data_IF_416039673754
#
_entry.id   IF_416039673754
#
_cell.length_a   1.000
_cell.length_b   1.000
_cell.length_c   1.000
_cell.angle_alpha   90.00
_cell.angle_beta   90.00
_cell.angle_gamma   90.00
#
_symmetry.space_group_name_H-M   'P 1'
#
loop_
_entity.id
_entity.type
_entity.pdbx_description
1 polymer ?
#
# COMPACT_ATOMS: atom_id res chain seq x y z
N UNK A 1 -23.74 13.68 -15.27
CA UNK A 1 -24.44 12.70 -14.27
C UNK A 1 -24.44 12.98 -12.93
N UNK A 2 -25.43 13.13 -11.85
CA UNK A 2 -25.45 13.16 -10.61
C UNK A 2 -25.95 11.89 -9.67
N UNK A 3 -24.85 10.85 -10.09
CA UNK A 3 -25.36 9.65 -9.59
C UNK A 3 -25.40 9.24 -8.34
N UNK A 4 -25.29 10.69 -7.10
CA UNK A 4 -25.32 10.29 -5.66
C UNK A 4 -24.58 9.09 -5.22
N UNK A 5 -23.49 8.61 -6.32
CA UNK A 5 -22.70 7.26 -4.98
C UNK A 5 -22.11 7.43 -3.68
N UNK A 6 -21.82 6.63 -3.09
CA UNK A 6 -21.84 6.28 -1.24
C UNK A 6 -20.16 5.37 -2.12
N UNK A 7 -19.88 4.75 -2.92
CA UNK A 7 -18.82 4.43 -2.86
C UNK A 7 -18.34 3.98 -4.61
N UNK A 8 -17.06 4.61 -4.97
CA UNK A 8 -16.48 4.72 -6.00
C UNK A 8 -15.17 3.73 -6.02
N UNK A 9 -15.62 3.42 -7.62
CA UNK A 9 -14.05 2.27 -7.95
C UNK A 9 -13.31 2.90 -9.15
N UNK A 10 -13.05 3.42 -8.93
CA UNK A 10 -12.01 4.35 -9.96
C UNK A 10 -11.20 3.15 -10.97
N UNK A 11 -11.04 1.87 -10.15
CA UNK A 11 -9.67 1.08 -11.53
C UNK A 11 -8.61 1.45 -11.14
N UNK A 12 -7.67 1.90 -12.32
CA UNK A 12 -6.66 1.60 -12.01
C UNK A 12 -6.06 3.62 -12.43
N UNK A 13 -5.69 3.84 -11.79
CA UNK A 13 -4.68 5.15 -11.65
C UNK A 13 -3.37 5.36 -12.40
N UNK A 14 -3.85 5.47 -13.66
CA UNK A 14 -2.73 6.04 -14.60
C UNK A 14 -2.40 7.09 -14.82
N UNK A 15 -2.77 8.10 -14.63
CA UNK A 15 -2.24 9.23 -15.12
C UNK A 15 -2.87 10.63 -14.02
N UNK A 16 -2.33 11.66 -13.74
CA UNK A 16 -2.65 13.09 -13.42
C UNK A 16 -4.32 13.28 -13.05
N UNK A 17 -5.02 13.03 -14.30
CA UNK A 17 -6.96 13.10 -14.21
C UNK A 17 -7.13 12.35 -13.06
N UNK A 18 -6.92 10.89 -13.68
CA UNK A 18 -7.47 10.37 -12.59
C UNK A 18 -7.66 10.00 -10.98
N UNK A 19 -5.62 10.59 -11.35
CA UNK A 19 -5.74 11.08 -9.81
C UNK A 19 -6.02 12.01 -8.73
N UNK A 20 -6.35 12.92 -9.48
CA UNK A 20 -6.90 14.23 -9.03
C UNK A 20 -8.41 14.00 -9.19
N UNK A 21 -9.14 13.16 -9.59
CA UNK A 21 -10.65 13.05 -9.49
C UNK A 21 -10.77 12.10 -7.95
N UNK A 22 -9.89 10.96 -8.13
CA UNK A 22 -9.92 9.97 -7.04
C UNK A 22 -9.51 11.15 -5.55
N UNK A 23 -8.72 12.22 -5.60
CA UNK A 23 -8.48 13.03 -4.57
C UNK A 23 -9.40 13.58 -4.28
N UNK A 24 -10.14 14.46 -4.89
CA UNK A 24 -11.78 15.21 -4.56
C UNK A 24 -12.50 14.48 -4.43
N UNK A 25 -12.74 13.47 -5.10
CA UNK A 25 -14.07 12.44 -4.43
C UNK A 25 -13.90 11.88 -3.22
N UNK A 26 -12.51 11.60 -2.63
CA UNK A 26 -12.30 11.30 -1.02
C UNK A 26 -12.46 12.34 -0.33
N UNK A 27 -12.21 13.55 -0.64
CA UNK A 27 -12.11 14.64 0.10
C UNK A 27 -13.63 15.09 0.06
N UNK A 28 -14.74 14.63 -0.79
CA UNK A 28 -16.14 14.93 -0.77
C UNK A 28 -16.83 13.72 -0.02
N UNK A 29 -15.70 13.46 0.74
CA UNK A 29 -16.32 12.01 1.18
C UNK A 29 -17.25 10.36 1.13
N UNK A 30 -16.44 10.46 -0.39
CA UNK A 30 -17.21 9.42 -0.70
C UNK A 30 -16.44 8.28 -0.51
N UNK A 31 -16.15 6.76 -0.09
CA UNK A 31 -15.15 5.96 -0.37
C UNK A 31 -14.74 5.64 -1.68
N UNK A 32 -13.27 5.78 -1.94
CA UNK A 32 -12.77 5.07 -3.33
C UNK A 32 -11.82 4.53 -3.30
N UNK A 33 -12.10 3.56 -4.10
CA UNK A 33 -11.66 2.50 -4.43
C UNK A 33 -10.62 2.16 -5.80
N UNK A 34 -9.03 2.41 -5.39
CA UNK A 34 -8.42 2.81 -6.81
C UNK A 34 -6.98 1.47 -6.85
N UNK A 35 -6.55 1.24 -7.70
CA UNK A 35 -5.62 0.51 -7.85
C UNK A 35 -3.94 1.26 -8.64
N UNK A 36 -2.69 1.24 -7.92
CA UNK A 36 -1.76 1.57 -8.43
C UNK A 36 -0.86 0.53 -8.99
N UNK A 37 0.12 0.61 -9.82
CA UNK A 37 1.28 -0.58 -9.92
C UNK A 37 2.34 -0.13 -9.14
N UNK A 38 2.65 -0.45 -8.09
CA UNK A 38 3.89 -0.21 -7.34
C UNK A 38 4.48 -1.40 -6.17
N UNK A 39 5.58 -1.64 -5.84
CA UNK A 39 6.31 -2.69 -5.14
C UNK A 39 5.54 -2.88 -3.72
N UNK A 40 5.09 -1.56 -3.13
CA UNK A 40 5.55 -1.41 -1.50
C UNK A 40 4.34 -0.38 -1.00
N UNK A 41 3.85 -0.42 -0.29
CA UNK A 41 2.63 0.36 1.12
C UNK A 41 3.12 2.03 1.03
N UNK A 42 4.11 2.05 0.68
CA UNK A 42 5.28 3.06 0.65
C UNK A 42 5.56 3.81 -1.10
N UNK A 43 5.54 2.87 -1.25
CA UNK A 43 5.83 3.29 -3.12
C UNK A 43 4.61 3.48 -3.82
N UNK A 44 3.29 2.95 -3.31
CA UNK A 44 2.24 3.51 -3.75
C UNK A 44 1.86 4.91 -3.25
N UNK A 45 2.44 5.22 -1.98
CA UNK A 45 2.28 6.69 -1.78
C UNK A 45 3.13 7.61 -2.48
N UNK A 46 4.40 7.05 -3.01
CA UNK A 46 5.12 8.52 -4.00
C UNK A 46 4.52 7.61 -5.06
N UNK A 47 4.30 7.26 -5.84
CA UNK A 47 3.42 6.53 -7.36
C UNK A 47 2.46 7.24 -7.30
N UNK A 48 1.50 7.74 -6.58
CA UNK A 48 -0.04 8.69 -6.37
C UNK A 48 0.66 10.02 -6.67
N UNK A 49 1.62 10.43 -5.54
CA UNK A 49 1.95 11.76 -5.86
C UNK A 49 3.25 12.01 -6.80
N UNK A 50 3.64 11.55 -7.59
CA UNK A 50 4.17 11.91 -8.92
C UNK A 50 3.72 11.91 -9.88
N UNK A 51 2.23 12.04 -10.10
CA UNK A 51 1.32 12.60 -11.02
C UNK A 51 1.25 13.85 -11.18
N UNK A 52 1.62 14.61 -10.07
CA UNK A 52 1.76 16.10 -9.87
C UNK A 52 3.31 16.85 -9.96
N UNK A 53 2.91 18.17 -10.39
CA UNK A 53 4.27 18.60 -10.27
C UNK A 53 4.78 19.05 -8.63
N UNK A 54 5.94 19.33 -9.18
CA UNK A 54 6.72 19.48 -7.65
C UNK A 54 5.82 20.46 -7.18
N UNK A 55 5.25 22.16 -7.34
CA UNK A 55 5.06 22.96 -6.85
C UNK A 55 2.96 22.42 -6.41
N UNK A 56 2.61 21.71 -6.70
CA UNK A 56 1.50 20.94 -6.69
C UNK A 56 1.56 19.62 -5.02
N UNK A 57 2.60 19.34 -5.19
CA UNK A 57 3.13 17.97 -4.53
C UNK A 57 2.75 17.80 -3.04
N UNK A 58 3.17 19.50 -2.68
CA UNK A 58 2.50 19.58 -1.44
C UNK A 58 1.04 19.38 -0.71
N UNK A 59 0.19 20.16 -1.72
CA UNK A 59 -1.14 20.70 -1.52
C UNK A 59 -1.37 18.97 -1.76
N UNK A 60 -1.10 18.60 -2.68
CA UNK A 60 -2.03 16.96 -3.05
C UNK A 60 -1.54 16.24 -2.00
N UNK A 61 -0.10 15.71 -1.43
CA UNK A 61 -0.01 15.13 -0.27
C UNK A 61 -0.90 15.52 0.92
N UNK A 62 -1.11 16.62 1.27
CA UNK A 62 -2.00 17.65 2.09
C UNK A 62 -3.65 16.16 1.98
N UNK A 63 -3.70 16.64 0.79
CA UNK A 63 -5.34 16.26 0.23
C UNK A 63 -5.05 14.27 0.55
N UNK A 64 -4.10 14.04 0.29
CA UNK A 64 -3.99 12.60 0.02
C UNK A 64 -4.32 12.08 1.67
N UNK A 65 -3.46 13.19 2.78
CA UNK A 65 -3.41 13.13 4.10
C UNK A 65 -4.64 12.58 4.38
N UNK A 66 -5.83 13.75 3.75
CA UNK A 66 -6.94 14.19 5.00
C UNK A 66 -8.14 12.95 4.46
N UNK A 67 -7.90 12.23 3.21
CA UNK A 67 -8.69 11.23 2.57
C UNK A 67 -8.15 9.63 2.78
N UNK A 68 -6.80 9.79 2.93
CA UNK A 68 -6.54 8.18 3.43
C UNK A 68 -7.28 7.57 3.92
N UNK A 69 -7.45 5.95 3.48
CA UNK A 69 -8.27 4.95 4.72
C UNK A 69 -7.02 3.93 5.19
N UNK A 70 -6.79 3.48 3.79
CA UNK A 70 -5.58 2.01 3.80
C UNK A 70 -4.89 1.92 2.38
N UNK A 71 -3.81 1.55 2.52
CA UNK A 71 -3.03 1.02 1.21
C UNK A 71 -2.92 -0.42 1.34
N UNK A 72 -3.15 -1.08 0.52
CA UNK A 72 -3.02 -2.86 0.36
C UNK A 72 -1.87 -2.71 -0.94
N UNK A 73 -1.24 -3.79 -0.08
CA UNK A 73 0.04 -4.23 -1.60
C UNK A 73 0.63 -5.69 -1.33
N UNK A 74 0.12 -6.35 -2.33
CA UNK A 74 -0.23 -7.37 -2.54
C UNK A 74 0.77 -8.19 -3.15
N UNK A 75 1.36 -9.51 -2.97
CA UNK A 75 2.11 -10.09 -2.96
C UNK A 75 2.20 -11.90 -3.13
N UNK A 76 1.66 -12.61 -3.99
CA UNK A 76 1.21 -14.00 -3.98
C UNK A 76 2.89 -14.70 -3.97
N UNK A 77 2.78 -15.61 -3.10
CA UNK A 77 3.95 -16.95 -2.74
C UNK A 77 3.61 -17.84 -3.27
N UNK A 78 4.54 -18.52 -3.80
CA UNK A 78 3.76 -20.12 -4.20
C UNK A 78 3.79 -20.77 -2.89
N UNK A 79 2.64 -21.16 -2.88
CA UNK A 79 2.63 -22.93 -1.59
C UNK A 79 3.47 -23.61 -1.64
N UNK A 80 4.00 -24.11 -0.44
CA UNK A 80 5.07 -25.54 -0.60
C UNK A 80 4.29 -26.75 -1.33
N UNK A 81 3.31 -26.81 -1.35
CA UNK A 81 2.54 -28.03 -1.73
C UNK A 81 2.70 -28.08 -3.42
N UNK A 82 2.52 -26.88 -3.52
CA UNK A 82 2.63 -26.53 -5.38
C UNK A 82 0.73 -26.34 -5.59
N UNK A 83 0.14 -26.41 -4.93
CA UNK A 83 -1.71 -26.25 -5.22
C UNK A 83 -2.08 -25.28 -5.22
N UNK A 84 -1.03 -24.12 -5.59
CA UNK A 84 -1.94 -22.62 -5.57
C UNK A 84 -1.00 -21.36 -4.65
N UNK A 85 -1.10 -20.30 -4.19
CA UNK A 85 -0.39 -19.65 -3.88
C UNK A 85 -0.81 -19.01 -2.28
N UNK A 86 -0.53 -18.65 -2.21
CA UNK A 86 -0.61 -17.66 -0.58
C UNK A 86 -0.51 -15.95 -0.41
N UNK A 87 -1.07 -15.53 -0.15
CA UNK A 87 -1.39 -14.25 -0.19
C UNK A 87 -0.17 -13.26 0.92
N UNK A 88 1.05 -13.00 0.79
CA UNK A 88 1.35 -11.81 1.95
C UNK A 88 0.88 -10.45 1.49
N UNK A 89 0.81 -9.48 2.13
CA UNK A 89 0.68 -8.35 2.42
C UNK A 89 1.75 -7.19 2.93
N UNK A 90 1.58 -6.26 2.35
CA UNK A 90 2.07 -4.99 3.21
C UNK A 90 0.34 -4.33 3.50
N UNK A 91 0.15 -4.07 4.69
CA UNK A 91 -1.52 -2.97 4.67
C UNK A 91 -0.95 -2.60 5.57
N UNK A 92 -1.08 -1.05 5.29
CA UNK A 92 -0.88 -0.14 5.88
C UNK A 92 -2.51 0.75 6.47
N UNK A 93 -2.88 0.28 7.49
CA UNK A 93 -4.45 0.87 8.15
C UNK A 93 -3.86 2.33 8.30
N UNK A 94 -4.67 3.50 7.50
CA UNK A 94 -4.35 4.57 8.43
C UNK A 94 -5.66 5.15 9.48
N UNK A 95 -5.28 4.00 10.77
CA UNK A 95 -5.89 4.36 11.66
C UNK A 95 -5.80 5.59 12.55
N UNK A 96 -6.91 6.33 13.39
CA UNK A 96 -6.49 7.40 13.94
C UNK A 96 -5.32 9.04 13.13
N UNK A 97 -5.32 8.26 12.14
CA UNK A 97 -4.67 9.31 11.05
C UNK A 97 -3.58 9.11 11.62
N UNK A 98 -2.54 8.01 11.64
CA UNK A 98 -1.36 8.27 12.14
C UNK A 98 -0.57 7.81 11.10
N UNK A 99 -0.56 7.47 10.05
CA UNK A 99 0.15 7.33 8.57
C UNK A 99 0.20 8.90 7.83
N UNK A 100 -1.42 9.54 8.07
CA UNK A 100 -0.96 10.45 7.32
C UNK A 100 -0.16 11.88 8.25
N UNK A 101 0.21 11.80 9.13
CA UNK A 101 1.31 12.58 9.82
C UNK A 101 2.76 12.32 9.17
N UNK A 102 3.01 10.98 8.51
CA UNK A 102 4.15 10.49 8.30
C UNK A 102 4.61 10.77 6.40
N UNK A 103 3.44 10.90 5.53
CA UNK A 103 3.01 10.53 4.22
C UNK A 103 4.16 11.77 3.67
N UNK A 104 4.45 12.53 4.14
CA UNK A 104 5.99 13.45 3.69
C UNK A 104 7.64 13.28 4.18
N UNK A 105 7.18 11.76 4.69
CA UNK A 105 8.94 11.28 5.79
C UNK A 105 8.97 9.93 5.20
N UNK A 106 9.06 9.17 3.73
CA UNK A 106 9.25 8.12 3.40
C UNK A 106 9.80 7.09 4.61
N UNK A 107 11.13 7.61 4.63
CA UNK A 107 11.56 6.47 5.92
C UNK A 107 11.01 6.36 7.19
N UNK A 108 10.29 7.40 7.69
CA UNK A 108 9.48 7.08 8.99
C UNK A 108 8.37 6.42 8.49
N UNK A 109 7.57 6.03 7.59
CA UNK A 109 6.49 5.74 7.15
C UNK A 109 6.95 4.35 6.91
N UNK A 110 8.32 4.15 6.73
CA UNK A 110 8.25 2.69 6.59
C UNK A 110 8.28 1.87 7.89
N UNK A 111 9.57 2.63 8.46
CA UNK A 111 10.27 2.47 10.22
C UNK A 111 8.73 2.20 10.67
N UNK A 112 7.31 3.09 10.22
CA UNK A 112 6.25 2.78 11.02
C UNK A 112 5.66 1.63 10.58
N UNK A 113 5.58 1.38 9.49
CA UNK A 113 5.26 -0.50 8.84
C UNK A 113 5.43 -1.30 9.19
N UNK A 114 6.55 -1.58 9.47
CA UNK A 114 8.11 -2.78 10.00
C UNK A 114 7.97 -2.55 11.45
N UNK A 115 7.15 -1.62 11.95
CA UNK A 115 6.92 -2.12 13.22
C UNK A 115 5.88 -2.85 13.53
N UNK A 116 4.29 -2.34 12.80
CA UNK A 116 3.61 -3.09 13.17
C UNK A 116 2.48 -2.13 14.04
N UNK A 117 1.14 -2.80 13.70
CA UNK A 117 0.48 -2.02 14.69
C UNK A 117 -0.82 -3.20 14.59
N UNK A 118 -1.89 -2.97 15.56
CA UNK A 118 -2.81 -3.70 15.70
C UNK A 118 -3.61 -3.84 14.60
N UNK A 119 -3.70 -3.41 13.36
CA UNK A 119 -3.96 -3.10 12.16
C UNK A 119 -3.51 -3.24 11.35
N UNK A 120 -1.87 -3.22 11.40
CA UNK A 120 -1.16 -3.06 10.08
C UNK A 120 0.17 -3.90 9.86
N UNK A 121 0.75 -4.13 8.90
CA UNK A 121 1.17 -5.63 8.63
C UNK A 121 1.94 -5.17 7.53
N UNK A 122 3.69 -5.07 7.64
CA UNK A 122 4.67 -5.22 6.50
C UNK A 122 4.39 -6.39 5.93
N UNK A 123 4.96 -6.13 4.33
CA UNK A 123 4.89 -7.49 3.68
C UNK A 123 5.97 -8.32 3.62
N UNK A 124 7.57 -8.02 5.10
CA UNK A 124 8.34 -8.81 5.59
C UNK A 124 7.46 -9.48 6.38
N UNK A 125 7.00 -9.00 7.76
CA UNK A 125 6.35 -9.34 9.02
C UNK A 125 5.41 -10.31 8.72
N UNK A 126 4.37 -10.48 7.60
CA UNK A 126 3.33 -10.98 6.37
C UNK A 126 3.56 -12.56 5.78
N UNK A 127 4.92 -12.08 5.10
CA UNK A 127 5.81 -13.38 4.65
C UNK A 127 6.51 -14.06 5.54
N UNK A 128 7.00 -13.63 6.71
CA UNK A 128 7.52 -14.60 7.83
C UNK A 128 6.37 -15.47 8.58
N UNK A 129 5.36 -14.81 8.91
CA UNK A 129 4.56 -15.37 9.46
C UNK A 129 3.76 -16.81 7.96
N UNK A 130 3.63 -16.57 6.83
CA UNK A 130 3.54 -17.57 5.94
C UNK A 130 4.26 -18.77 5.93
N UNK A 131 6.23 -17.93 5.84
CA UNK A 131 7.08 -19.16 6.79
C UNK A 131 6.67 -20.16 8.33
N UNK A 132 6.51 -19.03 8.84
CA UNK A 132 6.61 -19.66 10.80
C UNK A 132 5.78 -21.06 10.03
N UNK A 133 3.76 -20.72 9.56
CA UNK A 133 2.96 -21.50 9.61
C UNK A 133 3.68 -22.71 8.43
N UNK A 134 4.74 -22.58 7.60
CA UNK A 134 4.89 -23.84 6.99
C UNK A 134 4.30 -23.76 5.67
N UNK A 135 3.35 -22.57 4.91
CA UNK A 135 2.37 -22.50 4.18
C UNK A 135 3.16 -22.58 3.16
N UNK A 136 4.88 -21.65 3.00
CA UNK A 136 5.27 -21.61 1.93
C UNK A 136 6.87 -21.54 2.14
N UNK A 137 8.05 -21.66 1.22
CA UNK A 137 9.05 -22.20 1.34
C UNK A 137 10.12 -20.43 1.62
N UNK A 138 11.10 -20.82 2.57
CA UNK A 138 12.06 -19.38 2.87
C UNK A 138 12.29 -18.59 1.59
N UNK A 139 12.57 -20.28 0.95
CA UNK A 139 13.27 -19.07 -0.76
C UNK A 139 12.29 -19.06 -1.61
N UNK A 140 11.18 -19.48 -1.50
CA UNK A 140 9.62 -18.98 -2.11
C UNK A 140 9.77 -17.37 -2.02
N UNK A 141 9.22 -16.84 -0.93
CA UNK A 141 9.02 -16.16 -0.15
C UNK A 141 10.48 -14.97 -0.47
N UNK A 142 11.50 -15.52 -0.51
CA UNK A 142 12.77 -14.77 -0.31
C UNK A 142 12.96 -13.94 -2.56
N UNK A 143 12.00 -14.72 -2.79
CA UNK A 143 12.06 -14.76 -4.64
C UNK A 143 10.86 -13.98 -4.84
N UNK A 144 9.80 -14.38 -4.23
CA UNK A 144 8.59 -13.23 -3.97
C UNK A 144 8.20 -11.86 -3.58
N UNK A 145 9.36 -11.47 -2.67
CA UNK A 145 9.36 -10.48 -2.18
C UNK A 145 10.84 -9.35 -2.49
N UNK A 146 11.23 -10.04 -4.12
CA UNK A 146 12.64 -9.13 -3.91
C UNK A 146 12.78 -7.90 -4.24
N UNK A 147 11.67 -7.55 -4.86
CA UNK A 147 11.16 -5.99 -5.64
C UNK A 147 11.06 -5.15 -4.17
N UNK A 148 10.72 -5.68 -2.71
CA UNK A 148 10.45 -4.58 -1.88
C UNK A 148 11.72 -4.52 -1.02
N UNK A 149 12.92 -4.05 -1.12
CA UNK A 149 13.98 -4.00 -0.47
C UNK A 149 13.70 -4.37 1.08
N UNK A 150 12.95 -3.16 2.38
CA UNK A 150 12.39 -4.11 3.48
C UNK A 150 12.12 -5.15 3.54
N UNK A 151 11.46 -5.73 3.21
CA UNK A 151 10.57 -7.48 3.01
C UNK A 151 12.01 -8.17 3.17
N UNK A 152 12.45 -8.05 1.56
CA UNK A 152 13.89 -8.60 1.27
C UNK A 152 14.68 -8.60 2.89
N UNK A 153 15.48 -8.25 2.74
CA UNK A 153 16.10 -7.23 4.39
C UNK A 153 15.30 -8.61 5.16
N UNK A 154 13.52 -8.41 6.04
CA UNK A 154 13.59 -9.22 6.61
C UNK A 154 13.53 -10.20 6.74
N UNK A 155 13.10 -10.90 5.40
CA UNK A 155 12.33 -12.47 5.19
C UNK A 155 14.13 -13.46 5.23
N UNK A 156 15.40 -12.43 4.34
CA UNK A 156 16.34 -13.23 4.27
C UNK A 156 17.55 -13.52 5.51
N UNK A 157 17.07 -12.19 6.54
CA UNK A 157 17.77 -12.42 7.98
C UNK A 157 17.59 -14.45 8.45
#
# INVERSE_FOLDING_TARGET
MRQRPDVIVIGEIRDRETAEQALIAGESGHLVIGTLHASSGVGTINKMLSFFKDNEREGRLQSLATCLLAVINQTLIPKKGGDGYALAVDFMANHKREYSKLLGSPDQLQLKLDRGDDVSVSLGASALRLIQEGVVTKADAVKAVMANAAAYEAVRA
#
